data_IF_528108496852
#
_entry.id   IF_528108496852
#
_cell.length_a   1.000
_cell.length_b   1.000
_cell.length_c   1.000
_cell.angle_alpha   90.00
_cell.angle_beta   90.00
_cell.angle_gamma   90.00
#
_symmetry.space_group_name_H-M   'P 1'
#
loop_
_entity.id
_entity.type
_entity.pdbx_description
1 polymer ?
#
# COMPACT_ATOMS: atom_id res chain seq x y z
N UNK A 1 -2.11 11.48 -34.51
CA UNK A 1 -2.45 11.60 -33.53
C UNK A 1 -1.82 10.52 -32.27
N UNK A 2 -1.37 11.32 -31.31
CA UNK A 2 0.05 11.07 -30.95
C UNK A 2 -0.87 9.48 -29.43
N UNK A 3 -0.31 8.77 -29.88
CA UNK A 3 -1.05 7.55 -28.12
C UNK A 3 -0.96 7.99 -26.99
N UNK A 4 0.21 8.99 -27.01
CA UNK A 4 1.06 9.91 -25.48
C UNK A 4 -0.13 11.27 -25.00
N UNK A 5 -0.89 11.48 -25.56
CA UNK A 5 -1.81 12.69 -25.09
C UNK A 5 -2.99 11.75 -24.52
N UNK A 6 -3.48 10.61 -25.05
CA UNK A 6 -4.39 9.86 -24.80
C UNK A 6 -4.52 9.11 -23.17
N UNK A 7 -2.95 8.80 -23.09
CA UNK A 7 -2.90 7.80 -21.88
C UNK A 7 -2.54 8.64 -20.60
N UNK A 8 -2.01 10.12 -20.97
CA UNK A 8 -1.35 11.09 -19.73
C UNK A 8 -2.71 11.53 -19.58
N UNK A 9 -3.76 11.51 -20.41
CA UNK A 9 -5.43 12.07 -20.04
C UNK A 9 -5.93 10.99 -19.27
N UNK A 10 -6.36 9.89 -19.42
CA UNK A 10 -6.98 9.22 -19.20
C UNK A 10 -6.44 8.82 -17.51
N UNK A 11 -4.99 8.59 -17.34
CA UNK A 11 -4.51 8.39 -15.84
C UNK A 11 -4.49 9.59 -15.09
N UNK A 12 -4.51 10.84 -15.36
CA UNK A 12 -4.96 12.22 -14.78
C UNK A 12 -6.45 12.27 -14.23
N UNK A 13 -7.42 11.54 -15.63
CA UNK A 13 -8.42 12.05 -14.92
C UNK A 13 -9.02 10.51 -14.27
N UNK A 14 -8.48 9.44 -14.42
CA UNK A 14 -8.81 8.15 -12.79
C UNK A 14 -7.79 8.25 -12.29
N UNK A 15 -6.70 9.21 -11.72
CA UNK A 15 -6.27 9.82 -10.72
C UNK A 15 -7.36 10.87 -9.91
N UNK A 16 -7.45 11.83 -11.05
CA UNK A 16 -7.96 12.96 -10.62
C UNK A 16 -9.66 12.67 -9.90
N UNK A 17 -9.59 11.19 -10.41
CA UNK A 17 -11.38 10.82 -10.19
C UNK A 17 -11.00 10.10 -8.97
N UNK A 18 -10.06 9.03 -8.32
CA UNK A 18 -9.70 8.65 -7.50
C UNK A 18 -9.58 9.45 -6.35
N UNK A 19 -8.40 10.05 -6.45
CA UNK A 19 -8.47 11.51 -5.90
C UNK A 19 -9.55 12.31 -5.74
N UNK A 20 -10.74 12.99 -6.32
CA UNK A 20 -11.88 13.84 -6.26
C UNK A 20 -12.69 12.78 -4.95
N UNK A 21 -13.09 11.47 -5.33
CA UNK A 21 -13.84 10.65 -4.38
C UNK A 21 -12.80 10.24 -3.23
N UNK A 22 -11.75 10.22 -3.12
CA UNK A 22 -10.81 9.98 -1.54
C UNK A 22 -10.85 11.54 -1.06
N UNK A 23 -10.94 12.44 -1.61
CA UNK A 23 -10.65 13.86 -1.00
C UNK A 23 -12.17 14.05 -0.27
N UNK A 24 -12.90 13.38 -0.56
CA UNK A 24 -14.65 13.75 -0.55
C UNK A 24 -14.39 12.49 1.19
N UNK A 25 -13.71 11.89 0.73
CA UNK A 25 -13.34 10.73 2.21
C UNK A 25 -12.91 11.65 3.05
N UNK A 26 -11.58 11.83 3.17
CA UNK A 26 -10.50 12.84 3.70
C UNK A 26 -11.16 13.94 4.09
N UNK A 27 -12.25 14.94 3.60
CA UNK A 27 -12.99 16.01 3.77
C UNK A 27 -13.85 15.85 4.98
N UNK A 28 -14.60 14.84 4.87
CA UNK A 28 -15.30 13.80 6.24
C UNK A 28 -14.84 13.54 7.14
N UNK A 29 -13.89 12.86 6.98
CA UNK A 29 -13.00 12.28 8.09
C UNK A 29 -12.13 13.54 9.08
N UNK A 30 -12.40 14.59 8.42
CA UNK A 30 -11.47 15.86 9.35
C UNK A 30 -12.27 16.20 10.45
N UNK A 31 -13.16 16.61 9.67
CA UNK A 31 -14.42 17.46 10.77
C UNK A 31 -15.02 16.88 12.21
N UNK A 32 -14.43 15.17 12.39
CA UNK A 32 -15.17 14.57 13.42
C UNK A 32 -14.28 14.49 14.92
N UNK A 33 -13.12 14.82 14.88
CA UNK A 33 -11.93 14.57 15.59
C UNK A 33 -11.61 15.18 16.74
N UNK A 34 -12.30 17.00 16.59
CA UNK A 34 -11.87 18.07 17.52
C UNK A 34 -12.65 17.86 19.14
N UNK A 35 -14.10 17.33 18.54
CA UNK A 35 -14.84 18.13 20.21
C UNK A 35 -14.78 16.80 21.25
N UNK A 36 -13.69 16.01 21.15
CA UNK A 36 -13.87 14.76 22.49
C UNK A 36 -12.92 14.54 22.93
N UNK A 37 -12.66 14.94 24.14
CA UNK A 37 -11.94 14.52 25.71
C UNK A 37 -10.39 15.51 25.76
N UNK A 38 -10.71 16.95 25.86
CA UNK A 38 -10.56 17.65 27.13
C UNK A 38 -11.71 17.56 28.26
N UNK A 39 -12.19 16.15 29.23
CA UNK A 39 -12.46 16.51 30.54
C UNK A 39 -13.10 15.04 30.98
N UNK A 40 -12.36 14.66 31.84
CA UNK A 40 -12.54 13.52 32.32
C UNK A 40 -11.66 13.03 33.93
N UNK A 41 -11.10 13.85 34.30
CA UNK A 41 -10.19 13.82 35.59
C UNK A 41 -11.06 13.75 36.59
N UNK A 42 -11.80 13.51 37.53
CA UNK A 42 -12.18 13.77 38.99
C UNK A 42 -14.16 13.05 38.20
N UNK A 43 -14.40 11.68 38.14
CA UNK A 43 -15.20 11.07 39.30
C UNK A 43 -14.76 9.89 39.32
N UNK A 44 -14.42 9.69 41.13
CA UNK A 44 -14.42 8.14 41.20
C UNK A 44 -15.23 8.04 42.29
N UNK A 45 -15.68 7.37 42.61
CA UNK A 45 -16.45 6.00 43.58
C UNK A 45 -17.83 6.17 42.79
N UNK A 46 -18.60 4.90 42.93
CA UNK A 46 -20.51 4.37 43.59
C UNK A 46 -20.91 4.48 42.16
N UNK A 47 -20.63 2.87 41.38
CA UNK A 47 -21.95 3.09 41.23
C UNK A 47 -22.41 0.74 40.87
N UNK A 48 -22.71 0.13 41.42
CA UNK A 48 -23.36 -1.05 41.14
C UNK A 48 -22.40 -1.91 40.13
N UNK A 49 -22.18 -3.34 40.63
CA UNK A 49 -21.70 -4.28 39.73
C UNK A 49 -22.37 -5.08 38.57
N UNK A 50 -24.03 -4.40 37.89
CA UNK A 50 -24.99 -5.43 37.19
C UNK A 50 -24.71 -4.62 36.07
N UNK A 51 -24.63 -3.05 35.83
CA UNK A 51 -24.13 -2.69 34.68
C UNK A 51 -22.82 -2.26 33.54
N UNK A 52 -21.87 -3.20 34.62
CA UNK A 52 -20.61 -3.28 34.02
C UNK A 52 -20.65 -3.69 32.59
N UNK A 53 -21.65 -5.07 31.77
CA UNK A 53 -21.02 -5.97 30.97
C UNK A 53 -22.02 -4.82 30.18
N UNK A 54 -23.05 -4.30 29.79
CA UNK A 54 -23.52 -3.61 28.78
C UNK A 54 -22.53 -2.19 28.31
N UNK A 55 -22.04 -1.54 29.42
CA UNK A 55 -20.47 -0.21 28.99
C UNK A 55 -19.23 -0.91 28.52
N UNK A 56 -18.64 -1.95 28.97
CA UNK A 56 -17.60 -2.50 28.76
C UNK A 56 -17.98 -3.02 27.01
N UNK A 57 -18.64 -3.91 26.80
CA UNK A 57 -19.22 -4.26 25.47
C UNK A 57 -19.86 -3.16 24.36
N UNK A 58 -19.92 -1.80 24.80
CA UNK A 58 -19.99 -0.50 23.54
C UNK A 58 -18.73 0.03 23.50
N UNK A 59 -17.85 0.45 24.87
CA UNK A 59 -16.38 1.02 24.86
C UNK A 59 -15.22 0.08 23.90
N UNK A 60 -15.24 -1.13 23.85
CA UNK A 60 -15.13 -2.46 23.40
C UNK A 60 -14.89 -2.21 21.57
N UNK A 61 -16.71 -1.89 21.72
CA UNK A 61 -16.63 -1.75 20.30
C UNK A 61 -16.23 -0.36 19.09
N UNK A 62 -16.10 0.38 20.43
CA UNK A 62 -15.99 1.63 19.85
C UNK A 62 -14.58 1.80 19.56
N UNK A 63 -13.72 1.00 20.34
CA UNK A 63 -12.21 0.67 20.54
C UNK A 63 -12.00 0.43 19.29
N UNK A 64 -12.63 -1.09 18.86
CA UNK A 64 -12.72 -1.98 17.55
C UNK A 64 -13.16 -1.07 16.60
N UNK A 65 -13.72 -0.48 16.14
CA UNK A 65 -14.26 0.45 15.47
C UNK A 65 -13.33 1.69 15.10
N UNK A 66 -13.21 2.52 16.01
CA UNK A 66 -11.66 3.15 15.72
C UNK A 66 -10.45 2.61 15.29
N UNK A 67 -10.22 1.28 15.43
CA UNK A 67 -9.26 0.57 14.81
C UNK A 67 -8.90 0.25 13.97
N UNK A 68 -10.35 -0.43 13.26
CA UNK A 68 -10.62 -0.41 11.85
C UNK A 68 -10.45 0.63 10.69
N UNK A 69 -10.76 1.99 11.23
CA UNK A 69 -11.24 3.35 10.79
C UNK A 69 -9.58 3.57 10.60
N UNK A 70 -8.81 3.42 11.30
CA UNK A 70 -7.27 3.41 11.45
C UNK A 70 -6.40 2.74 10.61
N UNK A 71 -7.08 1.42 10.16
CA UNK A 71 -6.32 0.53 9.16
C UNK A 71 -6.63 0.78 7.63
N UNK A 72 -7.91 1.00 7.66
CA UNK A 72 -8.62 2.25 6.26
C UNK A 72 -7.46 3.09 5.77
N UNK A 73 -7.69 4.16 6.85
CA UNK A 73 -6.71 5.46 6.25
C UNK A 73 -5.37 4.79 6.14
N UNK A 74 -4.35 4.05 6.97
CA UNK A 74 -3.18 3.82 6.45
C UNK A 74 -2.99 3.38 5.14
N UNK A 75 -3.96 2.47 4.63
CA UNK A 75 -3.97 1.71 3.04
C UNK A 75 -4.40 2.66 2.05
N UNK A 76 -4.95 3.16 2.50
CA UNK A 76 -5.50 4.58 1.58
C UNK A 76 -3.82 5.58 1.49
N UNK A 77 -3.53 6.15 2.81
CA UNK A 77 -2.41 6.67 2.79
C UNK A 77 -1.06 6.23 1.62
N UNK A 78 -0.93 4.39 1.54
CA UNK A 78 -0.14 4.08 1.03
C UNK A 78 -0.71 4.00 -0.53
N UNK A 79 -1.88 3.34 -0.38
CA UNK A 79 -2.37 2.98 -2.15
C UNK A 79 -1.89 4.27 -3.17
N UNK A 80 -2.33 5.42 -1.96
CA UNK A 80 -1.68 7.11 -2.76
C UNK A 80 -0.25 7.14 -3.23
N UNK A 81 0.36 7.24 -1.83
CA UNK A 81 1.48 7.25 -2.40
C UNK A 81 2.31 6.65 -3.15
N UNK A 82 2.22 5.22 -3.29
CA UNK A 82 2.78 4.65 -3.92
C UNK A 82 2.24 4.25 -5.16
N UNK A 83 0.73 4.34 -5.45
CA UNK A 83 0.64 4.94 -6.88
C UNK A 83 1.05 5.84 -7.90
N UNK A 84 1.27 7.30 -7.12
CA UNK A 84 2.03 7.80 -7.91
C UNK A 84 3.39 8.01 -7.76
N UNK A 85 4.21 6.93 -7.08
CA UNK A 85 5.58 6.74 -7.80
C UNK A 85 5.40 5.65 -8.91
N UNK A 86 4.34 4.76 -8.47
CA UNK A 86 4.24 3.23 -9.50
C UNK A 86 3.59 3.88 -10.91
N UNK A 87 2.43 4.85 -11.09
CA UNK A 87 2.08 5.17 -12.13
C UNK A 87 3.19 5.47 -13.38
N UNK A 88 3.86 6.71 -13.17
CA UNK A 88 5.31 7.29 -13.86
C UNK A 88 5.96 6.03 -14.32
N UNK A 89 6.43 4.77 -13.28
CA UNK A 89 7.56 3.84 -13.47
C UNK A 89 7.08 3.00 -13.95
N UNK A 90 5.27 2.74 -14.18
CA UNK A 90 5.32 1.12 -14.94
C UNK A 90 4.98 2.04 -15.99
N UNK A 91 4.95 2.91 -16.57
CA UNK A 91 4.70 4.18 -17.89
C UNK A 91 6.25 4.02 -18.49
N UNK A 92 7.47 4.45 -17.81
CA UNK A 92 8.45 4.37 -18.15
C UNK A 92 9.21 2.53 -18.74
N UNK A 93 8.81 1.47 -17.66
CA UNK A 93 8.90 0.16 -17.94
C UNK A 93 8.03 -0.19 -19.08
N UNK A 94 7.36 0.12 -19.35
CA UNK A 94 6.67 -0.42 -20.64
C UNK A 94 7.58 0.68 -21.78
N UNK A 95 7.50 1.51 -21.87
CA UNK A 95 8.45 2.74 -22.84
C UNK A 95 9.55 1.34 -22.77
N UNK A 96 10.91 0.86 -21.77
CA UNK A 96 12.01 0.98 -22.37
C UNK A 96 11.69 -0.76 -22.88
N UNK A 97 10.26 -1.69 -22.42
CA UNK A 97 10.31 -3.27 -23.31
C UNK A 97 9.72 -3.22 -24.13
N UNK A 98 9.12 -2.04 -24.66
CA UNK A 98 8.26 -1.85 -26.21
C UNK A 98 7.30 -2.64 -26.38
N UNK A 99 6.78 -2.79 -24.54
CA UNK A 99 5.24 -3.37 -24.86
C UNK A 99 4.30 -2.02 -24.58
N UNK A 100 3.87 -2.05 -25.43
CA UNK A 100 2.71 -0.84 -25.70
C UNK A 100 1.66 -0.72 -25.04
N UNK A 101 0.86 0.04 -24.34
CA UNK A 101 0.02 -0.11 -23.50
C UNK A 101 -1.37 -0.96 -23.47
N UNK A 102 -1.21 -2.43 -22.88
CA UNK A 102 -2.04 -3.19 -23.54
C UNK A 102 -2.97 -3.25 -21.82
N UNK A 103 -4.14 -4.50 -22.48
CA UNK A 103 -5.03 -4.54 -21.27
C UNK A 103 -4.33 -4.89 -19.69
N UNK A 104 -3.16 -5.95 -20.15
CA UNK A 104 -2.86 -6.85 -19.37
C UNK A 104 -1.90 -5.34 -18.10
N UNK A 105 -1.65 -4.62 -18.84
CA UNK A 105 -0.63 -3.48 -18.07
C UNK A 105 -1.90 -2.41 -16.81
N UNK A 106 -2.85 -1.91 -17.26
CA UNK A 106 -3.74 -2.09 -16.52
C UNK A 106 -4.20 -2.84 -15.41
N UNK A 107 -4.00 -3.92 -15.66
CA UNK A 107 -4.63 -4.38 -14.70
C UNK A 107 -3.34 -4.69 -13.30
N UNK A 108 -1.84 -4.92 -14.38
CA UNK A 108 -0.93 -5.41 -13.34
C UNK A 108 -1.14 -3.66 -12.71
N UNK A 109 -1.33 -2.39 -12.98
CA UNK A 109 -1.23 -1.37 -11.72
C UNK A 109 -2.12 -1.28 -11.17
N UNK A 110 -3.45 -2.00 -11.34
CA UNK A 110 -4.68 -2.18 -10.36
C UNK A 110 -4.19 -2.73 -9.26
N UNK A 111 -3.64 -4.07 -9.64
CA UNK A 111 -2.71 -5.30 -8.77
C UNK A 111 -1.92 -4.25 -7.80
N UNK A 112 -1.48 -3.64 -8.39
CA UNK A 112 0.00 -3.33 -7.90
C UNK A 112 -0.71 -1.92 -6.69
N UNK A 113 -1.82 -1.45 -6.80
CA UNK A 113 -2.59 -0.42 -6.27
C UNK A 113 -3.05 -0.87 -5.09
N UNK A 114 -3.56 -2.19 -5.28
CA UNK A 114 -4.31 -3.31 -4.41
C UNK A 114 -3.14 -3.91 -3.40
N UNK A 115 -1.92 -4.11 -3.72
CA UNK A 115 -0.71 -4.18 -3.18
C UNK A 115 -0.27 -3.48 -1.76
N UNK A 116 -0.32 -2.03 -2.91
CA UNK A 116 -0.05 -1.05 -1.82
C UNK A 116 -0.77 -0.63 -0.72
N UNK A 117 -2.26 -1.11 -1.17
CA UNK A 117 -2.99 -0.52 -0.07
C UNK A 117 -2.66 -1.95 1.18
N UNK A 118 -2.89 -2.96 0.58
CA UNK A 118 -2.22 -4.02 1.95
C UNK A 118 -1.00 -3.46 2.24
N UNK A 119 0.04 -3.59 1.83
CA UNK A 119 1.62 -2.89 2.22
C UNK A 119 1.12 -2.34 3.65
N UNK A 120 0.28 -1.16 3.45
CA UNK A 120 0.00 0.28 4.26
C UNK A 120 -0.33 -0.53 5.77
N UNK A 121 -1.36 -1.53 5.19
CA UNK A 121 -2.36 -2.27 6.58
C UNK A 121 -1.01 -2.95 7.50
N UNK A 122 0.14 -3.97 6.76
CA UNK A 122 0.37 -4.72 7.34
C UNK A 122 1.91 -3.84 7.99
N UNK A 123 1.96 -2.94 7.44
CA UNK A 123 3.15 -1.96 7.63
C UNK A 123 2.94 -1.31 9.30
N UNK A 124 1.31 -1.07 9.63
CA UNK A 124 0.89 -0.59 10.69
C UNK A 124 1.50 -1.54 11.26
N UNK A 125 0.81 -3.25 11.46
CA UNK A 125 0.94 -3.82 12.25
C UNK A 125 2.47 -4.50 12.39
N UNK A 126 3.09 -4.16 11.73
CA UNK A 126 4.42 -4.72 12.08
C UNK A 126 5.48 -3.74 12.94
N UNK A 127 5.26 -1.83 12.13
CA UNK A 127 6.03 -1.27 12.85
C UNK A 127 4.64 -0.53 14.10
N UNK A 128 4.83 -1.01 14.74
CA UNK A 128 3.92 -0.79 16.16
C UNK A 128 5.28 0.48 16.87
N UNK A 129 4.47 1.25 17.90
CA UNK A 129 4.98 2.59 18.70
C UNK A 129 6.73 1.77 19.46
N UNK A 130 6.29 0.52 19.97
CA UNK A 130 7.51 -0.45 20.72
C UNK A 130 8.90 -0.68 19.46
N UNK A 131 8.09 -0.84 18.59
CA UNK A 131 9.73 -1.35 17.11
C UNK A 131 9.87 -0.25 16.46
N UNK A 132 9.25 0.73 16.42
CA UNK A 132 9.32 1.93 15.26
C UNK A 132 10.98 2.63 15.17
N UNK A 133 11.96 2.17 16.41
CA UNK A 133 13.36 2.84 16.09
C UNK A 133 14.39 1.49 15.47
N UNK A 134 13.58 0.92 14.88
CA UNK A 134 14.20 -0.79 14.60
C UNK A 134 14.23 -0.20 12.82
N UNK A 135 15.16 0.19 11.97
CA UNK A 135 15.11 0.49 10.55
C UNK A 135 15.14 -0.77 9.87
N UNK A 136 15.84 -1.93 10.72
CA UNK A 136 15.76 -3.24 9.95
C UNK A 136 14.31 -3.77 9.65
N UNK A 137 13.88 -3.62 10.41
CA UNK A 137 12.09 -4.11 10.52
C UNK A 137 11.61 -3.61 9.40
N UNK A 138 11.79 -2.27 9.42
CA UNK A 138 11.12 -1.47 8.12
C UNK A 138 11.28 -1.88 6.97
N UNK A 139 12.91 -1.53 6.75
CA UNK A 139 13.20 -2.36 5.26
C UNK A 139 13.21 -3.36 5.05
N UNK A 140 13.17 -4.50 5.84
CA UNK A 140 12.53 -6.05 5.91
C UNK A 140 11.02 -6.42 5.16
N UNK A 141 10.26 -5.02 5.73
CA UNK A 141 8.65 -5.16 5.22
C UNK A 141 8.32 -4.94 3.75
N UNK A 142 9.17 -3.86 3.76
CA UNK A 142 9.27 -3.24 2.24
C UNK A 142 9.98 -3.85 1.39
N UNK A 143 10.87 -5.00 1.58
CA UNK A 143 11.53 -5.86 0.65
C UNK A 143 10.61 -7.50 0.54
N UNK A 144 9.87 -7.94 1.83
CA UNK A 144 9.27 -8.44 1.30
C UNK A 144 8.42 -9.09 0.14
N UNK A 145 7.21 -7.16 0.20
CA UNK A 145 6.50 -7.18 -0.90
C UNK A 145 6.67 -6.92 -2.46
N UNK A 146 8.09 -6.13 -1.98
CA UNK A 146 8.73 -6.00 -3.24
C UNK A 146 9.30 -7.26 -3.88
N UNK A 147 9.47 -8.06 -3.39
CA UNK A 147 10.10 -9.56 -3.95
C UNK A 147 8.99 -10.37 -3.92
N UNK A 148 8.09 -10.35 -3.34
CA UNK A 148 6.95 -10.93 -3.87
C UNK A 148 6.34 -10.63 -4.95
N UNK A 149 5.97 -9.04 -4.73
CA UNK A 149 5.50 -8.98 -5.86
C UNK A 149 6.27 -8.95 -7.14
N UNK A 150 7.52 -8.90 -7.43
CA UNK A 150 8.09 -9.19 -8.36
C UNK A 150 7.91 -10.68 -8.99
N UNK A 151 7.73 -11.70 -7.52
CA UNK A 151 7.79 -13.04 -8.03
C UNK A 151 6.67 -13.37 -8.82
N UNK A 152 5.61 -12.92 -8.34
CA UNK A 152 4.46 -12.93 -9.43
C UNK A 152 4.23 -12.40 -10.63
N UNK A 153 4.72 -11.40 -10.59
CA UNK A 153 4.66 -10.81 -12.26
C UNK A 153 5.51 -11.72 -13.33
N UNK A 154 6.87 -12.28 -12.90
CA UNK A 154 7.79 -12.64 -13.31
C UNK A 154 6.92 -14.01 -14.14
N UNK A 155 7.00 -13.67 -15.92
CA UNK A 155 6.65 -14.06 -17.04
C UNK A 155 7.81 -15.11 -17.80
N UNK A 156 7.57 -16.32 -17.82
CA UNK A 156 8.31 -17.15 -18.70
C UNK A 156 8.61 -17.16 -20.16
N UNK A 157 9.73 -17.33 -20.40
CA UNK A 157 10.01 -16.70 -21.98
C UNK A 157 8.86 -17.36 -22.82
N UNK A 158 8.60 -17.60 -24.33
CA UNK A 158 7.86 -17.95 -25.14
C UNK A 158 8.94 -19.48 -25.46
N UNK A 159 10.29 -19.22 -25.45
CA UNK A 159 11.29 -20.23 -26.06
C UNK A 159 11.39 -21.40 -24.48
N UNK A 160 10.77 -21.33 -23.21
CA UNK A 160 11.20 -22.17 -22.61
C UNK A 160 10.17 -23.21 -22.62
N UNK A 161 11.04 -24.40 -22.64
CA UNK A 161 10.04 -25.87 -22.28
C UNK A 161 9.44 -26.14 -20.86
N UNK A 162 8.10 -26.53 -20.93
CA UNK A 162 7.25 -26.22 -20.00
C UNK A 162 7.59 -27.63 -18.69
N UNK A 163 8.43 -28.94 -19.45
CA UNK A 163 8.44 -30.32 -18.62
C UNK A 163 9.84 -30.79 -19.43
N UNK A 164 10.89 -30.49 -19.13
CA UNK A 164 11.41 -30.45 -17.96
C UNK A 164 11.75 -28.54 -18.07
N UNK A 165 10.93 -27.90 -16.77
CA UNK A 165 11.82 -26.49 -16.90
C UNK A 165 12.89 -26.17 -17.51
N UNK A 166 13.10 -26.14 -18.63
CA UNK A 166 14.42 -25.62 -19.85
C UNK A 166 14.31 -24.54 -19.96
N UNK A 167 15.15 -22.91 -19.44
CA UNK A 167 15.14 -21.82 -19.90
C UNK A 167 16.14 -21.46 -20.77
N UNK A 168 17.59 -21.60 -20.71
CA UNK A 168 18.79 -21.75 -20.96
C UNK A 168 19.68 -21.17 -19.81
N UNK A 169 21.13 -21.28 -20.23
CA UNK A 169 21.63 -20.60 -19.01
C UNK A 169 20.79 -18.80 -18.86
N UNK A 170 21.32 -18.95 -17.15
CA UNK A 170 22.51 -19.40 -16.80
C UNK A 170 22.53 -20.25 -15.31
N UNK A 171 20.84 -20.06 -14.76
CA UNK A 171 20.63 -21.59 -14.06
C UNK A 171 19.65 -22.62 -14.55
N UNK A 172 19.39 -22.58 -15.53
CA UNK A 172 18.03 -23.75 -16.14
C UNK A 172 17.37 -23.09 -16.14
N UNK A 173 16.68 -22.79 -15.19
CA UNK A 173 15.28 -22.15 -14.83
C UNK A 173 15.00 -20.77 -14.94
N UNK A 174 16.22 -19.99 -14.92
CA UNK A 174 16.16 -18.12 -15.06
C UNK A 174 17.18 -17.94 -16.72
N UNK A 175 16.62 -17.50 -17.83
CA UNK A 175 17.74 -16.80 -18.48
C UNK A 175 17.59 -15.36 -18.46
N UNK A 176 18.79 -15.01 -18.90
CA UNK A 176 19.14 -13.71 -18.85
C UNK A 176 18.28 -12.64 -19.20
N UNK A 177 17.19 -12.75 -20.17
CA UNK A 177 15.92 -12.04 -20.28
C UNK A 177 15.14 -11.75 -19.62
N UNK A 178 14.76 -13.32 -18.76
CA UNK A 178 13.93 -13.00 -17.21
C UNK A 178 14.90 -12.38 -16.50
N UNK A 179 15.90 -12.63 -16.11
CA UNK A 179 17.08 -12.20 -14.83
C UNK A 179 16.57 -10.23 -14.94
N UNK A 180 16.68 -9.95 -16.71
CA UNK A 180 16.67 -8.59 -16.73
C UNK A 180 15.16 -7.62 -16.40
N UNK A 181 14.48 -8.63 -16.81
CA UNK A 181 13.07 -8.22 -16.99
C UNK A 181 12.66 -8.49 -15.19
N UNK A 182 12.98 -9.39 -14.73
CA UNK A 182 12.66 -9.02 -13.09
C UNK A 182 13.45 -7.84 -12.32
N UNK A 183 14.69 -7.47 -12.62
CA UNK A 183 15.52 -6.71 -12.01
C UNK A 183 14.72 -5.37 -12.26
N UNK A 184 13.68 -5.15 -13.42
CA UNK A 184 13.26 -3.59 -13.86
C UNK A 184 11.67 -3.99 -12.93
N UNK A 185 11.25 -4.71 -12.63
CA UNK A 185 10.07 -5.11 -12.16
C UNK A 185 10.28 -5.07 -10.37
N UNK A 186 11.80 -5.42 -9.83
CA UNK A 186 12.13 -5.61 -8.78
C UNK A 186 12.03 -3.88 -8.17
N UNK A 187 12.72 -3.41 -9.20
CA UNK A 187 13.13 -2.19 -9.32
C UNK A 187 12.04 -1.04 -8.89
N UNK A 188 11.02 -1.30 -9.82
CA UNK A 188 9.94 -0.56 -9.54
C UNK A 188 9.10 -0.97 -8.19
N UNK A 189 9.01 -1.89 -8.04
CA UNK A 189 8.62 -2.62 -7.07
C UNK A 189 8.97 -1.93 -5.46
N UNK A 190 10.54 -1.45 -5.57
CA UNK A 190 10.70 -1.29 -4.58
C UNK A 190 11.01 0.24 -4.59
N UNK A 191 10.84 1.01 -5.80
CA UNK A 191 10.63 2.38 -5.65
C UNK A 191 9.16 2.71 -4.94
N UNK A 192 8.37 1.64 -5.24
CA UNK A 192 6.68 2.19 -5.09
C UNK A 192 6.31 1.89 -3.56
N UNK A 193 7.07 0.67 -3.22
CA UNK A 193 6.81 -0.11 -1.59
C UNK A 193 7.73 1.44 -0.72
N UNK A 194 8.78 1.33 -1.60
CA UNK A 194 9.41 2.39 -0.51
C UNK A 194 9.17 3.89 -0.45
N UNK A 195 8.36 4.03 -1.56
CA UNK A 195 8.23 5.69 -1.63
C UNK A 195 6.41 5.97 -0.71
N UNK A 196 5.64 4.15 -0.73
CA UNK A 196 4.25 4.29 0.17
C UNK A 196 5.01 4.07 1.96
N UNK A 197 5.84 3.57 2.00
CA UNK A 197 6.55 3.45 3.72
C UNK A 197 6.84 4.75 3.78
N UNK A 198 7.74 5.92 2.96
CA UNK A 198 7.95 7.09 3.13
C UNK A 198 6.37 8.38 3.80
N UNK A 199 5.73 7.96 3.06
CA UNK A 199 4.39 8.28 2.76
C UNK A 199 3.58 8.29 3.92
N UNK A 200 3.90 6.78 4.36
CA UNK A 200 3.03 6.28 6.04
C UNK A 200 3.85 7.40 7.47
N UNK A 201 5.40 7.04 6.95
CA UNK A 201 6.27 7.72 8.68
C UNK A 201 5.67 9.12 8.20
N UNK A 202 5.51 9.64 7.44
CA UNK A 202 5.44 11.13 7.53
C UNK A 202 3.89 11.85 7.90
N UNK A 203 2.78 10.57 7.31
CA UNK A 203 0.97 10.34 8.17
C UNK A 203 1.38 10.18 9.39
N UNK A 204 2.38 9.36 10.13
CA UNK A 204 2.52 8.69 11.48
C UNK A 204 3.19 10.22 12.02
N UNK A 205 4.10 10.61 11.30
CA UNK A 205 4.86 12.10 12.08
C UNK A 205 4.13 13.49 12.56
N UNK A 206 2.69 13.40 11.52
CA UNK A 206 1.67 14.47 11.53
C UNK A 206 0.67 14.43 12.19
N UNK A 207 0.44 12.97 12.92
CA UNK A 207 -0.56 12.22 14.10
C UNK A 207 -1.97 12.32 13.41
N UNK A 208 -1.99 12.25 11.97
CA UNK A 208 -2.72 11.26 10.84
C UNK A 208 -3.35 10.48 11.54
N UNK A 209 -2.35 9.21 11.76
CA UNK A 209 -2.47 7.85 12.24
C UNK A 209 -2.24 7.58 13.19
N UNK A 210 -2.44 6.90 13.97
CA UNK A 210 -1.92 6.02 15.58
C UNK A 210 -1.68 5.12 15.34
N UNK A 211 -0.33 5.03 15.73
CA UNK A 211 0.33 3.25 16.21
C UNK A 211 -0.42 2.71 17.24
N UNK A 212 -0.18 1.46 17.15
CA UNK A 212 -0.87 0.42 18.08
C UNK A 212 0.34 0.41 18.94
N UNK A 213 -0.24 0.48 20.36
CA UNK A 213 0.80 0.66 21.41
C UNK A 213 1.00 -0.69 21.81
#
# INVERSE_FOLDING_TARGET
MNARDGALSVLWLKVSSSVRTMALFIGCGAGLGRAALSQGTLLRRDLCSNGRIRTRTRTARDLQMNTRTESVKAALVSAIGGSFMLAPASVAAAYVQGTGLSPQWELGVDMGALSLALFGITYRYCVSESNAKNSMLQQGVVGAFAITRTASALRASPTCVPIPLQCGPPLGYFDYAMLFDGTVMLTESLLAFGFAAICLEFAFRKGWLLRME
#
